data_IF_479603721296
#
_entry.id   IF_479603721296
#
_cell.length_a   1.000
_cell.length_b   1.000
_cell.length_c   1.000
_cell.angle_alpha   90.00
_cell.angle_beta   90.00
_cell.angle_gamma   90.00
#
_symmetry.space_group_name_H-M   'P 1'
#
loop_
_entity.id
_entity.type
_entity.pdbx_description
1 polymer ?
#
# COMPACT_ATOMS: atom_id res chain seq x y z
N UNK A 1 4.57 -30.38 11.00
CA UNK A 1 5.01 -30.40 9.68
C UNK A 1 5.47 -28.18 9.80
N UNK A 2 6.67 -27.64 10.43
CA UNK A 2 6.66 -26.64 10.62
C UNK A 2 8.23 -26.24 9.39
N UNK A 3 8.39 -25.27 8.43
CA UNK A 3 8.94 -24.96 7.55
C UNK A 3 9.28 -23.53 7.54
N UNK A 4 9.36 -22.87 8.14
CA UNK A 4 10.31 -21.14 7.98
C UNK A 4 10.43 -21.21 6.46
N UNK A 5 9.80 -20.06 5.83
CA UNK A 5 10.72 -20.00 4.15
C UNK A 5 10.91 -18.64 5.19
N UNK A 6 11.45 -17.70 5.90
CA UNK A 6 11.88 -16.66 5.79
C UNK A 6 13.13 -16.79 4.63
N UNK A 7 13.79 -15.87 4.01
CA UNK A 7 14.84 -15.48 3.21
C UNK A 7 13.90 -15.78 1.17
N UNK A 8 13.90 -14.41 1.23
CA UNK A 8 14.43 -13.50 0.47
C UNK A 8 13.35 -12.39 0.26
N UNK A 9 14.51 -11.46 -0.54
CA UNK A 9 13.59 -9.83 -0.45
C UNK A 9 12.37 -10.43 -1.45
N UNK A 10 11.78 -10.87 -1.72
CA UNK A 10 10.70 -11.33 -2.66
C UNK A 10 9.91 -9.72 -2.92
N UNK A 11 10.51 -8.79 -3.81
CA UNK A 11 9.98 -7.82 -5.06
C UNK A 11 9.29 -8.62 -6.01
N UNK A 12 8.27 -9.10 -5.57
CA UNK A 12 6.87 -9.47 -6.34
C UNK A 12 6.75 -8.16 -6.93
N UNK A 13 5.99 -8.32 -8.23
CA UNK A 13 6.15 -7.27 -8.67
C UNK A 13 5.22 -6.72 -8.25
N UNK A 14 4.84 -5.55 -7.66
CA UNK A 14 4.05 -4.69 -7.27
C UNK A 14 2.80 -4.92 -8.31
N UNK A 15 1.36 -5.65 -7.88
CA UNK A 15 0.43 -5.46 -8.88
C UNK A 15 -0.86 -4.49 -8.33
N UNK A 16 -1.33 -3.76 -8.99
CA UNK A 16 -2.79 -2.85 -9.13
C UNK A 16 -3.49 -3.85 -7.71
N UNK A 17 -3.50 -4.48 -7.68
CA UNK A 17 -4.38 -5.17 -6.71
C UNK A 17 -3.72 -5.44 -5.13
N UNK A 18 -2.31 -5.79 -5.69
CA UNK A 18 -1.71 -5.10 -4.32
C UNK A 18 -1.18 -3.81 -3.61
N UNK A 19 -1.32 -2.93 -4.19
CA UNK A 19 -1.74 -1.53 -4.06
C UNK A 19 -2.70 -1.48 -2.96
N UNK A 20 -3.85 -2.20 -4.09
CA UNK A 20 -5.37 -1.32 -3.52
C UNK A 20 -5.50 -1.97 -2.48
N UNK A 21 -4.62 -3.48 -1.52
CA UNK A 21 -4.68 -4.01 -0.45
C UNK A 21 -3.83 -3.67 0.38
N UNK A 22 -2.83 -3.09 0.02
CA UNK A 22 -2.07 -2.29 0.86
C UNK A 22 -2.88 -0.58 1.35
N UNK A 23 -3.22 -0.05 0.17
CA UNK A 23 -4.33 1.00 0.63
C UNK A 23 -5.29 0.59 1.53
N UNK A 24 -6.15 -0.17 1.45
CA UNK A 24 -6.96 -0.95 2.91
C UNK A 24 -6.18 -0.85 3.82
N UNK A 25 -4.87 -1.78 3.83
CA UNK A 25 -3.98 -2.21 4.95
C UNK A 25 -3.85 -0.72 5.92
N UNK A 26 -3.67 0.60 5.09
CA UNK A 26 -2.71 1.86 5.70
C UNK A 26 -4.15 2.46 6.04
N UNK A 27 -5.52 2.19 5.56
CA UNK A 27 -6.64 3.46 6.08
C UNK A 27 -7.14 2.73 6.97
N UNK A 28 -7.12 1.39 7.56
CA UNK A 28 -7.33 0.71 8.44
C UNK A 28 -6.45 1.44 9.38
N UNK A 29 -4.95 1.14 9.47
CA UNK A 29 -3.98 1.82 10.58
C UNK A 29 -4.05 3.29 10.76
N UNK A 30 -4.59 4.16 9.74
CA UNK A 30 -4.95 5.27 10.02
C UNK A 30 -6.07 5.99 11.14
N UNK A 31 -7.18 5.28 10.61
CA UNK A 31 -8.28 5.10 11.52
C UNK A 31 -7.62 4.82 12.80
N UNK A 32 -7.21 4.14 13.17
CA UNK A 32 -6.68 3.40 14.53
C UNK A 32 -5.87 4.89 15.06
N UNK A 33 -5.08 5.04 14.86
CA UNK A 33 -4.13 6.69 14.58
C UNK A 33 -5.14 7.36 15.19
N UNK A 34 -6.26 8.11 14.15
CA UNK A 34 -7.35 8.92 14.60
C UNK A 34 -7.65 8.70 16.04
N UNK A 35 -8.37 7.51 16.36
CA UNK A 35 -8.68 7.06 17.51
C UNK A 35 -8.26 7.10 18.81
N UNK A 36 -6.87 6.98 18.16
CA UNK A 36 -6.09 6.76 19.55
C UNK A 36 -5.44 8.66 20.04
N UNK A 37 -5.55 9.45 19.09
CA UNK A 37 -4.92 10.92 19.16
C UNK A 37 -3.20 10.85 18.66
N UNK A 38 -2.82 9.94 17.87
CA UNK A 38 -1.33 9.54 17.86
C UNK A 38 -1.57 10.57 16.08
N UNK A 39 -1.05 12.00 16.39
CA UNK A 39 -0.89 12.51 15.32
C UNK A 39 0.18 12.42 14.15
N UNK A 40 1.74 11.93 15.18
CA UNK A 40 2.53 11.71 14.26
C UNK A 40 2.48 10.37 13.48
N UNK A 41 1.79 9.16 14.03
CA UNK A 41 1.46 8.21 13.62
C UNK A 41 0.60 8.24 12.47
N UNK A 42 -0.64 9.62 12.77
CA UNK A 42 -1.15 10.16 11.05
C UNK A 42 -0.59 10.39 10.71
N UNK A 43 0.08 11.77 10.49
CA UNK A 43 0.64 12.40 8.88
C UNK A 43 1.69 11.24 8.37
N UNK A 44 2.56 10.29 9.41
CA UNK A 44 3.24 9.34 8.63
C UNK A 44 2.21 8.51 7.96
N UNK A 45 1.25 8.14 8.53
CA UNK A 45 0.05 7.23 7.55
C UNK A 45 -0.19 8.03 6.25
N UNK A 46 -0.42 9.27 6.46
CA UNK A 46 -1.19 9.86 5.20
C UNK A 46 -0.26 10.21 3.88
N UNK A 47 1.13 10.51 4.60
CA UNK A 47 2.27 10.49 3.74
C UNK A 47 2.72 9.33 2.87
N UNK A 48 2.09 7.87 3.77
CA UNK A 48 2.13 6.38 2.85
C UNK A 48 1.14 6.17 2.39
N UNK A 49 -0.31 6.65 2.45
CA UNK A 49 -1.00 6.71 1.58
C UNK A 49 -1.30 7.47 0.23
N UNK A 50 -0.17 9.21 0.28
CA UNK A 50 -0.06 9.99 -0.47
C UNK A 50 0.75 8.39 -1.65
N UNK A 51 2.14 8.31 -0.89
CA UNK A 51 2.87 7.22 -2.13
C UNK A 51 1.96 5.94 -2.45
N UNK A 52 1.53 5.26 -1.98
CA UNK A 52 0.43 4.44 -2.71
C UNK A 52 -0.13 5.03 -3.76
N UNK A 53 -1.01 6.03 -3.68
CA UNK A 53 -2.11 6.41 -4.44
C UNK A 53 -1.35 7.11 -5.71
N UNK A 54 -0.20 7.43 -5.29
CA UNK A 54 0.50 7.78 -6.93
C UNK A 54 1.47 6.63 -7.30
N UNK A 55 1.29 5.36 -6.65
CA UNK A 55 1.85 4.05 -7.45
C UNK A 55 0.92 3.38 -8.56
N UNK A 56 -0.60 3.35 -7.46
CA UNK A 56 -1.51 3.00 -7.90
C UNK A 56 -2.11 4.08 -9.57
N UNK A 57 -2.23 5.00 -9.74
CA UNK A 57 -2.28 5.81 -10.62
C UNK A 57 -1.48 5.50 -11.52
N UNK A 58 -0.09 5.33 -11.35
CA UNK A 58 1.10 5.59 -12.36
C UNK A 58 0.74 4.15 -13.04
N UNK A 59 0.61 2.84 -12.27
CA UNK A 59 -0.07 1.73 -13.05
C UNK A 59 -1.40 1.35 -13.67
N UNK A 60 -2.27 2.30 -13.22
CA UNK A 60 -3.51 2.63 -14.08
C UNK A 60 -3.59 2.99 -15.13
N UNK A 61 -2.50 4.47 -15.23
CA UNK A 61 -2.02 5.11 -16.42
C UNK A 61 -1.49 3.88 -17.37
N UNK A 62 -0.40 3.22 -17.27
CA UNK A 62 0.33 2.27 -17.85
C UNK A 62 -0.20 1.15 -18.17
N UNK A 63 -1.74 0.44 -17.68
CA UNK A 63 -2.48 0.01 -18.53
C UNK A 63 -3.59 0.18 -19.51
N UNK A 64 -3.68 1.48 -19.57
CA UNK A 64 -4.41 2.03 -19.99
C UNK A 64 -4.62 2.58 -21.43
N UNK A 65 -3.18 2.11 -22.07
CA UNK A 65 -2.32 2.85 -23.04
C UNK A 65 -2.32 1.10 -24.40
N UNK A 66 -3.31 0.79 -23.53
CA UNK A 66 -3.42 -0.41 -24.24
C UNK A 66 -4.49 -0.77 -25.02
N UNK A 67 -5.77 0.24 -24.48
CA UNK A 67 -6.50 -0.01 -25.82
C UNK A 67 -7.15 1.62 -25.79
N UNK A 68 -6.53 2.02 -26.90
CA UNK A 68 -6.50 3.04 -28.12
C UNK A 68 -6.30 2.49 -29.75
#
# INVERSE_FOLDING_TARGET
MSTYAELTGDKRPRTLNSLQQQRYSLNRRLLLAIQTGDAGMQAELEQEILRNDKQIDEMSCAGGRVFR
#
